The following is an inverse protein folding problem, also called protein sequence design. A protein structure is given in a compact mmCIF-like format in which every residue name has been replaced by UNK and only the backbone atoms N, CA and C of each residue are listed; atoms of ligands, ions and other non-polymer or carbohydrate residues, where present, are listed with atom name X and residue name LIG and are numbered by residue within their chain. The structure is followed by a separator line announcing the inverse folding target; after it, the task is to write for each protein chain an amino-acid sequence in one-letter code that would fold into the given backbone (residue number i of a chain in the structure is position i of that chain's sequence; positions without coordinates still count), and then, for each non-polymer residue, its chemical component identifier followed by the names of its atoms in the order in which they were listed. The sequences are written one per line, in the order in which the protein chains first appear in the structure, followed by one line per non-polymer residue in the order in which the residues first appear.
data_IF_576267298960
#
_entry.id   IF_576267298960
#
_cell.length_a   1.000
_cell.length_b   1.000
_cell.length_c   1.000
_cell.angle_alpha   90.00
_cell.angle_beta   90.00
_cell.angle_gamma   90.00
#
_symmetry.space_group_name_H-M   'P 1'
#
loop_
_entity.id
_entity.type
_entity.pdbx_description
1 polymer ?
#
# COMPACT_ATOMS: atom_id res chain seq x y z
N UNK A 1 29.50 -43.81 -16.72
CA UNK A 1 30.04 -43.21 -16.94
C UNK A 1 28.73 -41.98 -16.62
N UNK A 2 28.56 -41.60 -15.80
CA UNK A 2 26.76 -41.46 -14.65
C UNK A 2 26.56 -39.93 -15.45
N UNK A 3 26.04 -39.37 -15.97
CA UNK A 3 25.39 -38.11 -16.74
C UNK A 3 24.51 -37.48 -15.55
N UNK A 4 24.52 -36.45 -14.99
CA UNK A 4 23.84 -35.79 -13.92
C UNK A 4 23.34 -34.40 -14.62
N UNK A 5 22.11 -34.55 -14.61
CA UNK A 5 21.14 -33.76 -15.09
C UNK A 5 21.01 -33.03 -13.51
N UNK A 6 21.39 -31.47 -14.38
CA UNK A 6 21.21 -30.10 -13.23
C UNK A 6 20.01 -29.49 -13.94
N UNK A 7 18.99 -29.71 -13.53
CA UNK A 7 17.42 -29.22 -13.60
C UNK A 7 17.62 -28.36 -12.24
N UNK A 8 18.19 -27.47 -12.88
CA UNK A 8 17.90 -26.03 -11.70
C UNK A 8 16.85 -24.99 -12.60
N UNK A 9 15.93 -24.67 -12.05
CA UNK A 9 14.98 -23.66 -12.44
C UNK A 9 14.99 -21.96 -11.55
N UNK A 10 14.95 -21.77 -13.01
CA UNK A 10 15.60 -20.06 -12.45
C UNK A 10 13.84 -19.82 -11.51
N UNK A 11 14.18 -19.23 -10.27
CA UNK A 11 12.80 -19.04 -9.38
C UNK A 11 12.99 -16.74 -10.15
N UNK A 12 12.15 -17.47 -10.96
CA UNK A 12 10.98 -16.09 -11.35
C UNK A 12 10.07 -15.85 -10.44
N UNK A 13 10.43 -14.71 -10.13
CA UNK A 13 9.06 -14.35 -8.96
C UNK A 13 7.54 -13.78 -9.80
N UNK A 14 7.11 -15.42 -9.78
CA UNK A 14 5.88 -15.90 -11.01
C UNK A 14 4.79 -15.41 -9.94
N UNK A 15 4.30 -14.62 -10.40
CA UNK A 15 3.45 -13.72 -9.94
C UNK A 15 1.84 -14.29 -11.00
N UNK A 16 1.73 -15.70 -10.95
CA UNK A 16 0.87 -16.61 -11.48
C UNK A 16 1.07 -18.25 -11.19
N UNK A 17 0.06 -18.51 -10.30
CA UNK A 17 0.17 -20.24 -10.30
C UNK A 17 -1.02 -20.26 -10.96
N UNK A 18 -0.77 -21.79 -12.00
CA UNK A 18 -1.54 -22.85 -12.44
C UNK A 18 -2.30 -23.94 -11.39
N UNK A 19 -3.08 -24.49 -11.69
CA UNK A 19 -3.78 -25.24 -10.44
C UNK A 19 -3.01 -26.94 -10.14
N UNK A 20 -3.55 -26.55 -9.27
CA UNK A 20 -3.51 -28.21 -7.90
C UNK A 20 -4.67 -28.73 -8.18
N UNK A 21 -4.85 -29.69 -9.14
CA UNK A 21 -5.68 -31.34 -8.55
C UNK A 21 -5.98 -31.61 -7.38
N UNK A 22 -6.97 -32.05 -7.15
CA UNK A 22 -7.40 -32.95 -6.23
C UNK A 22 -6.74 -34.05 -5.31
N UNK A 23 -7.25 -33.83 -4.11
CA UNK A 23 -6.74 -34.80 -3.23
C UNK A 23 -8.05 -34.55 -2.37
N UNK A 24 -8.95 -35.84 -2.77
CA UNK A 24 -10.48 -36.35 -2.09
C UNK A 24 -10.28 -36.64 -0.65
N UNK A 25 -10.68 -36.43 0.45
CA UNK A 25 -10.90 -37.03 1.42
C UNK A 25 -11.77 -36.42 2.52
N UNK A 26 -12.84 -37.67 2.73
CA UNK A 26 -13.67 -37.24 3.93
C UNK A 26 -14.94 -36.91 4.31
N UNK A 27 -15.90 -37.21 3.24
CA UNK A 27 -17.54 -37.21 3.73
C UNK A 27 -17.63 -37.65 5.48
N UNK A 28 -18.09 -36.57 6.24
CA UNK A 28 -19.21 -36.83 7.14
C UNK A 28 -20.51 -36.03 7.85
N UNK A 29 -21.34 -36.64 7.69
CA UNK A 29 -22.72 -35.79 8.52
C UNK A 29 -23.13 -35.02 8.56
N UNK A 30 -24.13 -34.60 8.03
CA UNK A 30 -25.40 -33.21 8.51
C UNK A 30 -26.30 -34.02 9.81
N UNK A 31 -26.26 -32.61 10.39
CA UNK A 31 -26.94 -32.67 11.23
C UNK A 31 -27.73 -31.45 11.16
N UNK A 32 -28.78 -31.50 11.65
CA UNK A 32 -30.29 -30.73 11.43
C UNK A 32 -29.93 -30.91 13.27
N UNK A 33 -30.85 -29.69 13.50
CA UNK A 33 -31.21 -29.10 14.83
C UNK A 33 -32.90 -28.55 15.15
N UNK A 34 -33.34 -29.48 15.92
CA UNK A 34 -34.86 -28.59 16.11
C UNK A 34 -34.74 -28.24 17.43
N UNK A 35 -36.16 -27.14 17.30
CA UNK A 35 -36.16 -26.21 18.03
C UNK A 35 -36.75 -26.79 19.55
N UNK A 36 -37.36 -25.01 20.52
CA UNK A 36 -38.10 -25.04 21.17
C UNK A 36 -37.08 -25.23 22.74
N UNK A 37 -37.36 -24.34 23.73
CA UNK A 37 -37.77 -23.68 24.71
C UNK A 37 -36.94 -22.31 25.39
N UNK A 38 -37.66 -20.89 25.26
CA UNK A 38 -37.47 -20.27 26.28
C UNK A 38 -36.47 -19.31 26.99
N UNK A 39 -36.87 -18.59 26.85
CA UNK A 39 -36.50 -16.40 27.36
C UNK A 39 -36.17 -16.63 29.17
N UNK A 40 -35.83 -15.44 28.98
CA UNK A 40 -35.55 -13.90 29.05
C UNK A 40 -34.13 -12.94 28.95
N UNK A 41 -33.98 -11.82 27.82
CA UNK A 41 -33.67 -10.71 27.80
C UNK A 41 -32.29 -10.35 29.38
N UNK A 42 -31.39 -10.15 28.23
CA UNK A 42 -30.38 -8.61 28.23
C UNK A 42 -29.72 -8.09 27.41
N UNK A 43 -29.49 -6.80 27.42
CA UNK A 43 -28.78 -6.09 26.55
C UNK A 43 -29.18 -6.05 24.80
N UNK A 44 -29.85 -4.61 25.03
CA UNK A 44 -30.15 -4.06 23.50
C UNK A 44 -29.48 -3.05 22.67
N UNK A 45 -28.19 -3.02 23.00
CA UNK A 45 -27.51 -2.21 22.44
C UNK A 45 -26.40 -2.74 21.43
N UNK A 46 -25.93 -4.33 21.21
CA UNK A 46 -25.55 -4.92 20.11
C UNK A 46 -25.97 -5.38 19.39
N UNK A 47 -27.47 -5.36 19.19
CA UNK A 47 -28.35 -5.60 17.83
C UNK A 47 -28.17 -4.67 17.09
N UNK A 48 -28.42 -3.75 17.19
CA UNK A 48 -28.33 -2.48 16.54
C UNK A 48 -27.14 -1.81 15.65
N UNK A 49 -26.08 -2.02 16.47
CA UNK A 49 -24.31 -2.04 15.76
C UNK A 49 -24.32 -3.20 14.71
N UNK A 50 -24.78 -4.68 14.98
CA UNK A 50 -24.58 -5.82 14.38
C UNK A 50 -25.22 -5.51 12.82
N UNK A 51 -26.71 -4.96 12.98
CA UNK A 51 -27.39 -4.23 11.58
C UNK A 51 -27.36 -3.53 10.77
N UNK A 52 -26.89 -2.41 11.35
CA UNK A 52 -25.75 -1.63 10.70
C UNK A 52 -24.53 -2.00 10.28
N UNK A 53 -23.61 -2.58 10.62
CA UNK A 53 -22.30 -3.17 10.20
C UNK A 53 -22.73 -4.40 9.08
N UNK A 54 -23.46 -5.01 9.37
CA UNK A 54 -24.28 -6.16 8.20
C UNK A 54 -24.80 -5.37 7.17
N UNK A 55 -25.75 -4.66 7.15
CA UNK A 55 -26.06 -3.53 5.85
C UNK A 55 -25.27 -2.68 5.35
N UNK A 56 -23.97 -2.33 5.55
CA UNK A 56 -22.66 -2.18 5.25
C UNK A 56 -21.80 -3.22 4.09
N UNK A 57 -21.79 -4.46 4.85
CA UNK A 57 -21.24 -5.51 4.26
C UNK A 57 -22.34 -6.03 3.08
N UNK A 58 -23.32 -6.08 2.65
CA UNK A 58 -24.45 -6.92 2.31
C UNK A 58 -24.66 -6.22 1.04
N UNK A 59 -24.29 -4.67 0.27
CA UNK A 59 -24.45 -3.97 -0.66
C UNK A 59 -23.64 -3.97 -1.71
N UNK A 60 -22.81 -5.21 -1.62
CA UNK A 60 -21.67 -5.53 -2.34
C UNK A 60 -21.24 -6.59 -3.21
N UNK A 61 -22.72 -6.88 -3.34
CA UNK A 61 -23.06 -8.07 -4.60
C UNK A 61 -24.30 -7.94 -5.43
N UNK A 62 -24.33 -6.86 -5.80
CA UNK A 62 -24.94 -6.72 -7.14
C UNK A 62 -23.89 -6.71 -8.36
N UNK A 63 -23.14 -6.92 -9.06
CA UNK A 63 -22.08 -7.11 -10.33
C UNK A 63 -22.77 -5.96 -11.15
N UNK A 64 -23.21 -4.82 -10.84
CA UNK A 64 -23.65 -4.39 -12.08
C UNK A 64 -22.69 -4.36 -13.44
N UNK A 65 -22.82 -4.57 -14.30
CA UNK A 65 -22.26 -4.83 -15.34
C UNK A 65 -22.14 -3.19 -16.37
N UNK A 66 -21.58 -2.22 -15.29
CA UNK A 66 -21.20 -0.97 -15.85
C UNK A 66 -20.27 -0.66 -17.00
N UNK A 67 -21.48 0.10 -18.11
CA UNK A 67 -20.59 -0.37 -19.31
C UNK A 67 -19.08 0.82 -18.78
N UNK A 68 -18.24 0.71 -19.65
CA UNK A 68 -16.88 1.59 -19.76
C UNK A 68 -17.54 2.87 -20.14
N UNK A 69 -16.98 3.92 -19.58
CA UNK A 69 -16.78 4.85 -20.36
C UNK A 69 -16.26 5.20 -21.91
N UNK A 70 -16.77 4.84 -22.87
CA UNK A 70 -15.74 4.81 -24.23
C UNK A 70 -15.25 6.51 -24.29
N UNK A 71 -15.49 7.03 -23.98
CA UNK A 71 -14.89 8.54 -23.77
C UNK A 71 -14.08 9.09 -22.57
N UNK A 72 -13.18 10.15 -23.30
CA UNK A 72 -12.20 10.67 -22.57
C UNK A 72 -12.89 11.56 -21.35
N UNK A 73 -12.44 11.46 -19.92
CA UNK A 73 -12.90 12.32 -18.92
C UNK A 73 -13.28 13.74 -18.93
N UNK A 74 -12.70 14.46 -19.97
CA UNK A 74 -12.54 15.71 -20.19
C UNK A 74 -12.74 16.01 -21.84
N UNK A 75 -12.43 17.10 -22.58
CA UNK A 75 -13.08 17.44 -23.97
C UNK A 75 -11.79 17.91 -24.35
N UNK A 76 -11.59 17.89 -25.48
CA UNK A 76 -10.55 18.49 -26.45
C UNK A 76 -9.99 19.70 -26.06
N UNK A 77 -11.17 20.77 -25.84
CA UNK A 77 -11.05 22.14 -25.42
C UNK A 77 -10.03 22.43 -24.11
N UNK A 78 -10.09 21.41 -23.04
CA UNK A 78 -9.93 21.92 -21.93
C UNK A 78 -8.68 20.48 -21.60
N UNK A 79 -7.63 19.97 -22.79
CA UNK A 79 -6.74 19.29 -22.67
C UNK A 79 -5.80 20.37 -22.70
N UNK A 80 -4.88 20.18 -22.12
CA UNK A 80 -3.36 20.93 -21.47
C UNK A 80 -2.22 20.43 -22.55
N UNK A 81 -2.28 21.12 -23.31
CA UNK A 81 -1.16 20.52 -24.69
C UNK A 81 0.51 20.36 -23.81
N UNK A 82 1.06 19.60 -24.35
CA UNK A 82 2.54 19.23 -23.87
C UNK A 82 3.20 18.81 -25.26
N UNK A 83 4.38 19.35 -25.12
CA UNK A 83 5.21 18.68 -25.92
C UNK A 83 6.04 16.94 -25.87
N UNK A 84 6.03 17.15 -24.77
CA UNK A 84 6.40 15.56 -24.36
C UNK A 84 5.98 15.30 -23.08
N UNK A 85 5.03 13.61 -23.39
CA UNK A 85 4.14 12.98 -22.54
C UNK A 85 4.88 12.29 -21.74
N UNK A 86 6.06 11.83 -22.22
CA UNK A 86 6.84 10.49 -21.17
C UNK A 86 8.02 10.94 -20.59
N UNK A 87 8.43 10.42 -19.72
CA UNK A 87 9.73 10.61 -19.20
C UNK A 87 10.99 9.71 -20.10
N UNK A 88 11.93 10.50 -20.21
CA UNK A 88 13.23 10.18 -21.50
C UNK A 88 13.60 8.88 -21.22
N UNK A 89 13.39 7.78 -19.77
CA UNK A 89 13.58 6.80 -20.07
C UNK A 89 12.99 5.64 -18.41
N UNK A 90 12.96 4.71 -18.97
CA UNK A 90 12.05 3.81 -17.26
C UNK A 90 13.12 2.58 -17.06
N UNK A 91 12.60 1.93 -16.00
CA UNK A 91 13.54 0.80 -15.40
C UNK A 91 12.37 -0.25 -15.74
N UNK A 92 13.00 -1.31 -16.70
CA UNK A 92 11.93 -2.25 -16.30
C UNK A 92 12.39 -3.17 -15.04
N UNK A 93 11.53 -4.32 -14.96
CA UNK A 93 11.64 -5.42 -14.19
C UNK A 93 13.37 -6.02 -13.87
N UNK A 94 13.86 -5.99 -14.74
CA UNK A 94 15.56 -6.27 -14.37
C UNK A 94 16.09 -4.91 -13.99
N UNK A 95 15.78 -3.64 -14.00
CA UNK A 95 16.31 -2.34 -13.80
C UNK A 95 16.87 -2.32 -15.20
N UNK A 96 16.67 -2.77 -16.15
CA UNK A 96 17.38 -2.16 -17.36
C UNK A 96 16.74 -0.64 -18.25
N UNK A 97 16.98 0.27 -18.47
CA UNK A 97 16.29 1.51 -19.14
C UNK A 97 15.86 1.21 -20.39
N UNK A 98 14.75 1.89 -20.43
CA UNK A 98 14.06 1.93 -21.82
C UNK A 98 13.35 2.65 -22.41
N UNK A 99 13.13 2.86 -23.22
CA UNK A 99 12.05 3.82 -23.40
C UNK A 99 10.77 3.93 -23.61
N UNK A 100 10.15 4.50 -22.82
CA UNK A 100 8.27 4.56 -23.05
C UNK A 100 7.53 4.43 -23.97
N UNK A 101 8.19 4.91 -25.04
CA UNK A 101 7.59 4.83 -26.34
C UNK A 101 7.60 3.80 -27.68
N UNK A 102 8.75 2.34 -26.52
CA UNK A 102 9.16 1.44 -27.18
C UNK A 102 7.99 0.45 -26.93
N UNK A 103 7.36 0.61 -25.10
CA UNK A 103 6.61 0.00 -25.04
C UNK A 103 5.96 0.66 -23.58
N UNK A 104 4.65 1.48 -24.88
CA UNK A 104 3.61 2.24 -24.02
C UNK A 104 2.82 1.20 -22.54
N UNK A 105 2.28 0.00 -23.51
CA UNK A 105 1.52 -0.58 -22.21
C UNK A 105 2.29 -0.94 -21.28
N UNK A 106 3.21 -1.39 -20.78
CA UNK A 106 3.90 -1.74 -20.33
C UNK A 106 4.59 -0.57 -18.97
N UNK A 107 4.70 0.59 -20.08
CA UNK A 107 5.40 1.91 -19.15
C UNK A 107 3.87 2.29 -18.48
N UNK A 108 2.63 2.06 -18.98
CA UNK A 108 1.06 2.75 -17.88
C UNK A 108 1.11 1.83 -16.81
N UNK A 109 1.38 0.32 -17.17
CA UNK A 109 1.31 -0.65 -16.01
C UNK A 109 1.74 -0.12 -14.67
N UNK A 110 3.18 -0.22 -15.07
CA UNK A 110 3.76 0.04 -13.71
C UNK A 110 3.79 1.12 -13.66
N UNK A 111 3.65 2.90 -13.85
CA UNK A 111 3.51 3.83 -13.48
C UNK A 111 2.21 4.63 -13.38
N UNK A 112 0.88 3.34 -13.40
CA UNK A 112 -0.57 3.41 -12.82
C UNK A 112 -0.83 2.71 -11.73
N UNK A 113 -0.23 1.64 -12.07
CA UNK A 113 -1.20 0.34 -11.55
C UNK A 113 -0.77 0.35 -9.96
N UNK A 114 -2.22 0.34 -9.07
CA UNK A 114 -1.88 0.15 -7.67
C UNK A 114 -2.10 -0.90 -7.20
N UNK A 115 -1.66 -2.13 -8.11
CA UNK A 115 -1.91 -3.32 -8.18
C UNK A 115 -1.49 -3.96 -6.31
N UNK A 116 -0.40 -3.34 -5.85
CA UNK A 116 0.20 -3.67 -4.55
C UNK A 116 -1.33 -3.21 -2.98
N UNK A 117 -1.59 -2.27 -3.63
CA UNK A 117 -2.39 -1.77 -2.69
C UNK A 117 -4.00 -1.83 -2.81
N UNK A 118 -4.06 -2.83 -3.86
CA UNK A 118 -5.46 -3.12 -4.30
C UNK A 118 -5.69 -4.96 -3.57
N UNK A 119 -4.13 -5.57 -3.42
CA UNK A 119 -4.56 -7.22 -2.92
C UNK A 119 -4.38 -6.51 -1.61
N UNK A 120 -4.19 -5.69 -0.75
CA UNK A 120 -4.92 -5.68 0.59
C UNK A 120 -5.69 -4.75 0.79
N UNK A 121 -6.58 -4.01 0.09
CA UNK A 121 -7.58 -3.25 -0.33
C UNK A 121 -8.70 -3.55 1.11
N UNK A 122 -8.69 -4.87 1.30
CA UNK A 122 -9.81 -4.75 2.31
C UNK A 122 -9.36 -4.26 4.06
N UNK A 123 -8.37 -4.11 4.20
CA UNK A 123 -7.52 -3.63 5.14
C UNK A 123 -7.28 -2.43 5.02
N UNK A 124 -7.27 -1.63 4.12
CA UNK A 124 -6.61 0.04 3.94
C UNK A 124 -7.45 0.53 5.00
N UNK A 125 -8.77 0.07 5.29
CA UNK A 125 -9.42 1.05 6.71
C UNK A 125 -9.05 0.66 7.91
N UNK A 126 -7.66 0.51 8.12
CA UNK A 126 -6.67 0.10 8.96
C UNK A 126 -5.60 1.30 8.71
N UNK A 127 -5.15 1.54 7.45
CA UNK A 127 -4.10 2.82 7.38
C UNK A 127 -4.36 3.81 7.50
N UNK A 128 -6.14 4.15 6.76
CA UNK A 128 -6.16 5.34 6.49
C UNK A 128 -8.45 5.17 6.47
N UNK A 129 -8.60 6.55 6.76
CA UNK A 129 -10.41 6.23 6.35
C UNK A 129 -10.47 6.76 5.24
N UNK A 130 -11.68 6.05 4.88
CA UNK A 130 -12.30 6.17 3.61
C UNK A 130 -12.83 7.42 3.39
N UNK A 131 -12.08 8.52 2.81
CA UNK A 131 -12.25 9.77 2.64
C UNK A 131 -11.01 10.26 1.43
N UNK A 132 -11.57 11.04 0.37
CA UNK A 132 -10.43 12.08 -0.13
C UNK A 132 -9.59 12.96 0.61
N UNK A 133 -8.77 12.66 0.01
CA UNK A 133 -7.15 13.51 0.89
C UNK A 133 -7.91 15.12 1.07
N UNK A 134 -7.04 15.26 2.25
CA UNK A 134 -6.83 16.65 3.12
C UNK A 134 -6.19 17.55 1.80
N UNK A 135 -6.85 19.18 1.45
CA UNK A 135 -5.93 19.86 0.85
C UNK A 135 -4.90 20.25 0.82
N UNK A 136 -3.36 20.61 -0.52
CA UNK A 136 -2.67 20.66 0.55
C UNK A 136 -2.06 21.94 1.56
N UNK A 137 -2.75 22.92 1.52
CA UNK A 137 -2.75 23.93 2.55
C UNK A 137 -2.72 23.34 3.73
N UNK A 138 -4.18 22.14 3.91
CA UNK A 138 -4.25 21.94 5.19
C UNK A 138 -2.73 20.73 5.60
N UNK A 139 -2.13 20.21 4.80
CA UNK A 139 -0.83 19.33 4.64
C UNK A 139 0.51 20.04 5.06
N UNK A 140 0.32 21.47 4.76
CA UNK A 140 1.46 22.44 4.94
C UNK A 140 1.16 22.70 6.44
N UNK A 141 -0.18 23.32 6.92
CA UNK A 141 -0.68 23.94 7.96
C UNK A 141 -0.45 22.91 8.99
N UNK A 142 -0.32 21.05 9.20
CA UNK A 142 -0.30 20.45 9.76
C UNK A 142 1.51 20.10 9.85
N UNK A 143 1.91 20.71 9.51
CA UNK A 143 3.60 20.31 9.31
C UNK A 143 4.15 19.41 8.53
N UNK A 144 3.20 19.05 7.42
CA UNK A 144 3.90 18.02 7.08
C UNK A 144 4.48 18.30 5.53
N UNK A 145 5.65 18.04 5.11
CA UNK A 145 6.84 17.94 4.47
C UNK A 145 5.70 17.11 2.97
N UNK A 146 5.64 17.80 1.65
CA UNK A 146 5.46 17.54 0.83
C UNK A 146 6.71 17.26 0.19
N UNK A 147 6.55 15.27 -0.03
CA UNK A 147 7.79 15.46 -1.01
C UNK A 147 6.85 14.39 -2.43
N UNK A 148 7.67 14.86 -3.27
CA UNK A 148 7.41 14.50 -5.02
C UNK A 148 8.20 12.97 -5.15
N UNK A 149 6.97 11.74 -5.39
CA UNK A 149 8.08 10.61 -5.17
C UNK A 149 6.97 9.83 -6.57
N UNK A 150 7.84 9.68 -7.65
CA UNK A 150 7.13 9.23 -8.96
C UNK A 150 6.22 7.49 -8.48
N UNK A 151 6.69 6.97 -7.41
CA UNK A 151 5.97 5.88 -7.33
C UNK A 151 4.21 6.06 -7.05
N UNK A 152 3.87 5.29 -7.97
CA UNK A 152 1.83 5.44 -8.03
C UNK A 152 1.83 5.13 -6.39
N UNK A 153 2.63 3.91 -5.94
CA UNK A 153 2.19 3.04 -4.57
C UNK A 153 2.35 3.56 -3.50
N UNK A 154 3.24 5.17 -3.48
CA UNK A 154 3.40 5.85 -2.51
C UNK A 154 2.70 7.39 -2.70
N UNK A 155 1.57 7.34 -3.51
CA UNK A 155 1.41 8.50 -3.59
C UNK A 155 -0.03 8.70 -2.48
N UNK A 156 -0.08 9.95 -1.76
CA UNK A 156 -0.77 10.07 -0.60
C UNK A 156 -0.36 8.90 0.45
N UNK A 157 0.56 8.57 0.69
CA UNK A 157 0.81 7.82 1.98
C UNK A 157 1.92 8.55 2.77
N UNK A 158 1.94 8.92 4.14
CA UNK A 158 2.72 9.63 4.99
C UNK A 158 3.35 8.49 5.77
N UNK A 159 4.50 9.22 6.40
CA UNK A 159 5.53 8.78 7.07
C UNK A 159 5.41 9.32 9.04
N UNK A 160 5.72 8.52 10.40
CA UNK A 160 6.19 8.81 11.05
C UNK A 160 6.48 10.25 11.24
N UNK A 161 7.79 10.53 10.59
CA UNK A 161 8.49 11.50 9.92
C UNK A 161 7.61 13.22 9.62
N UNK A 162 6.40 13.01 9.57
CA UNK A 162 5.33 14.00 8.52
C UNK A 162 5.43 14.05 7.08
N UNK A 163 6.49 13.04 6.23
CA UNK A 163 6.69 13.19 5.26
C UNK A 163 5.50 12.64 4.72
N UNK A 164 4.88 13.47 3.64
CA UNK A 164 3.88 12.95 2.67
C UNK A 164 4.03 12.84 1.19
N UNK A 165 3.90 12.05 0.64
CA UNK A 165 4.49 10.94 -0.91
C UNK A 165 3.77 11.81 -1.45
N UNK A 166 3.97 12.55 -2.81
CA UNK A 166 3.00 12.75 -3.72
C UNK A 166 3.49 12.33 -4.93
N UNK A 167 2.93 11.20 -6.15
CA UNK A 167 3.32 11.34 -7.43
C UNK A 167 2.94 12.50 -8.37
N UNK A 168 3.79 13.41 -8.88
CA UNK A 168 3.34 14.57 -9.88
C UNK A 168 2.43 14.32 -10.64
N UNK A 169 1.60 15.52 -10.94
CA UNK A 169 0.32 14.41 -11.74
C UNK A 169 1.17 14.88 -13.49
N UNK A 170 1.06 13.68 -13.99
CA UNK A 170 1.86 12.74 -15.20
C UNK A 170 0.95 14.03 -16.13
N UNK A 171 2.33 14.77 -17.11
CA UNK A 171 1.45 15.12 -18.50
C UNK A 171 0.40 14.57 -19.38
N UNK A 172 1.06 13.25 -19.48
CA UNK A 172 0.31 12.35 -20.30
C UNK A 172 -1.39 12.52 -19.55
N UNK A 173 -1.93 12.60 -18.30
CA UNK A 173 -3.02 12.39 -17.83
C UNK A 173 -3.92 13.70 -18.11
N UNK A 174 -3.16 14.69 -18.39
CA UNK A 174 -4.13 15.98 -18.89
C UNK A 174 -3.83 16.25 -20.29
N UNK A 175 -3.91 15.31 -21.18
CA UNK A 175 -4.04 15.14 -22.57
C UNK A 175 -4.92 14.21 -22.82
N UNK A 176 -6.11 15.24 -23.38
CA UNK A 176 -7.50 14.00 -24.28
C UNK A 176 -6.76 13.13 -24.86
N UNK A 177 -5.95 13.65 -26.29
CA UNK A 177 -5.56 12.54 -26.98
C UNK A 177 -4.83 11.13 -26.75
N UNK A 178 -4.31 11.54 -25.54
CA UNK A 178 -3.67 10.17 -24.77
C UNK A 178 -4.47 9.36 -23.86
N UNK A 179 -6.01 10.04 -23.24
CA UNK A 179 -6.57 8.87 -22.84
C UNK A 179 -6.94 8.25 -23.94
N UNK A 180 -7.59 8.96 -24.99
CA UNK A 180 -7.95 8.60 -26.58
C UNK A 180 -7.43 7.19 -27.07
N UNK A 181 -5.65 7.34 -26.80
CA UNK A 181 -5.22 6.55 -27.59
C UNK A 181 -4.63 5.22 -26.71
N UNK A 182 -4.77 5.67 -25.08
CA UNK A 182 -4.29 4.39 -24.72
C UNK A 182 -4.68 3.66 -23.33
N UNK A 183 -5.59 4.57 -23.00
CA UNK A 183 -6.24 4.52 -21.62
C UNK A 183 -8.05 3.88 -21.91
N UNK A 184 -8.21 3.91 -23.22
CA UNK A 184 -9.89 3.46 -23.59
C UNK A 184 -9.66 2.33 -24.04
N UNK A 185 -10.47 1.43 -23.81
CA UNK A 185 -10.54 0.00 -24.51
C UNK A 185 -10.92 0.01 -26.14
N UNK A 186 -9.69 -0.26 -27.00
CA UNK A 186 -9.77 -0.04 -28.60
C UNK A 186 -11.44 -1.17 -28.76
N UNK A 187 -12.38 -0.93 -29.72
CA UNK A 187 -13.17 -2.23 -30.55
C UNK A 187 -12.83 -2.99 -31.09
N UNK A 188 -12.66 -4.42 -31.06
CA UNK A 188 -13.74 -5.52 -30.25
C UNK A 188 -12.71 -5.49 -29.02
N UNK A 189 -12.97 -4.90 -27.73
CA UNK A 189 -12.67 -5.32 -26.46
C UNK A 189 -13.81 -6.46 -25.57
N UNK A 190 -13.58 -7.19 -25.21
CA UNK A 190 -14.46 -8.53 -24.39
C UNK A 190 -15.43 -7.51 -23.01
N UNK A 191 -14.76 -6.60 -23.28
CA UNK A 191 -14.85 -5.68 -21.75
C UNK A 191 -16.24 -4.59 -22.66
N UNK A 192 -16.41 -4.85 -23.60
CA UNK A 192 -17.44 -3.71 -24.08
C UNK A 192 -18.75 -5.08 -24.94
N UNK A 193 -18.30 -6.22 -24.38
CA UNK A 193 -19.19 -7.03 -25.65
C UNK A 193 -19.84 -8.26 -24.73
N UNK A 194 -19.47 -8.34 -23.38
CA UNK A 194 -19.87 -9.57 -22.96
C UNK A 194 -19.86 -9.69 -21.00
N UNK A 195 -21.07 -9.65 -20.52
CA UNK A 195 -21.62 -9.82 -19.60
C UNK A 195 -20.56 -10.78 -18.58
N UNK A 196 -20.41 -12.57 -19.55
CA UNK A 196 -20.12 -13.13 -18.77
C UNK A 196 -18.17 -13.13 -18.30
N UNK A 197 -17.52 -12.34 -18.95
CA UNK A 197 -15.75 -12.33 -18.43
C UNK A 197 -15.76 -11.50 -17.17
N UNK A 198 -16.95 -10.98 -16.16
CA UNK A 198 -17.37 -10.69 -14.91
C UNK A 198 -16.70 -11.85 -13.74
N UNK A 199 -16.88 -12.92 -13.96
CA UNK A 199 -16.85 -14.34 -13.41
C UNK A 199 -15.81 -14.49 -12.75
N UNK A 200 -14.55 -14.84 -14.27
CA UNK A 200 -13.71 -15.72 -13.72
C UNK A 200 -12.64 -15.32 -12.49
N UNK A 201 -12.43 -16.22 -11.75
CA UNK A 201 -11.43 -16.41 -11.00
C UNK A 201 -9.75 -16.61 -10.85
N UNK A 202 -9.61 -16.74 -12.31
CA UNK A 202 -8.29 -16.92 -12.80
C UNK A 202 -8.41 -15.37 -13.43
N UNK A 203 -7.30 -14.43 -13.47
CA UNK A 203 -6.48 -13.40 -13.09
C UNK A 203 -6.26 -13.02 -14.97
N UNK A 204 -6.63 -13.39 -15.83
CA UNK A 204 -6.86 -13.46 -17.36
C UNK A 204 -8.44 -12.76 -17.91
N UNK A 205 -8.87 -12.27 -16.72
CA UNK A 205 -10.29 -11.62 -17.74
C UNK A 205 -10.36 -10.35 -17.57
N UNK A 206 -9.85 -9.26 -17.02
CA UNK A 206 -9.67 -8.07 -16.43
C UNK A 206 -9.45 -7.27 -17.84
N UNK A 207 -9.71 -6.17 -18.44
CA UNK A 207 -9.89 -5.39 -19.71
C UNK A 207 -8.29 -4.80 -19.07
N UNK A 208 -7.29 -4.82 -19.26
CA UNK A 208 -6.32 -3.87 -18.42
C UNK A 208 -6.03 -2.25 -19.12
N UNK A 209 -6.82 -1.98 -19.59
CA UNK A 209 -7.10 -0.07 -20.35
C UNK A 209 -8.19 -0.05 -19.63
N UNK A 210 -9.35 -0.55 -19.10
CA UNK A 210 -10.24 -0.64 -18.04
C UNK A 210 -9.68 -0.13 -16.45
N UNK A 211 -8.49 -1.21 -16.01
CA UNK A 211 -8.11 -1.32 -15.19
C UNK A 211 -7.17 0.10 -14.88
N UNK A 212 -6.12 0.25 -16.37
CA UNK A 212 -5.33 1.72 -16.44
C UNK A 212 -6.31 2.91 -16.41
N UNK A 213 -7.64 3.26 -16.95
CA UNK A 213 -8.51 3.94 -16.88
C UNK A 213 -9.12 4.45 -15.58
N UNK A 214 -9.21 3.63 -14.52
CA UNK A 214 -9.87 3.88 -13.59
C UNK A 214 -8.93 4.41 -12.37
N UNK A 215 -7.08 3.73 -12.78
CA UNK A 215 -6.28 4.00 -12.10
C UNK A 215 -6.15 5.52 -12.15
N UNK A 216 -5.62 5.87 -13.59
CA UNK A 216 -5.73 7.27 -13.91
C UNK A 216 -6.56 8.15 -13.73
N UNK A 217 -7.79 8.00 -13.29
CA UNK A 217 -9.09 8.86 -13.40
C UNK A 217 -9.04 9.08 -11.74
N UNK A 218 -8.32 7.76 -11.05
CA UNK A 218 -8.53 8.32 -9.60
C UNK A 218 -7.50 8.81 -8.99
N UNK A 219 -5.75 8.77 -9.65
CA UNK A 219 -4.73 9.91 -9.34
C UNK A 219 -5.60 11.20 -10.24
N UNK A 220 -6.26 11.43 -11.50
CA UNK A 220 -6.72 12.96 -11.49
C UNK A 220 -7.80 13.00 -10.21
N UNK A 221 -8.58 12.22 -9.90
CA UNK A 221 -9.53 12.51 -8.51
C UNK A 221 -8.53 13.05 -7.47
N UNK A 222 -7.73 12.39 -6.94
CA UNK A 222 -6.88 12.88 -5.74
C UNK A 222 -6.42 14.22 -5.94
N UNK A 223 -6.12 14.80 -7.10
CA UNK A 223 -5.93 15.93 -7.60
C UNK A 223 -6.54 17.06 -6.97
N UNK A 224 -7.96 16.57 -7.84
CA UNK A 224 -9.20 17.66 -7.61
C UNK A 224 -9.20 17.59 -6.09
N UNK A 225 -8.79 17.17 -5.22
CA UNK A 225 -9.38 16.85 -3.81
C UNK A 225 -8.01 17.75 -2.77
N UNK A 226 -7.14 17.06 -3.58
CA UNK A 226 -5.59 18.36 -3.23
C UNK A 226 -5.41 19.57 -3.36
N UNK A 227 -6.23 19.83 -4.16
CA UNK A 227 -6.41 21.15 -5.12
C UNK A 227 -7.85 21.86 -5.13
N UNK A 228 -7.89 22.31 -3.93
CA UNK A 228 -8.89 23.11 -3.30
C UNK A 228 -9.40 24.39 -4.30
N UNK A 229 -8.15 25.51 -3.59
CA UNK A 229 -8.08 26.83 -3.73
C UNK A 229 -6.58 27.31 -4.65
N UNK A 230 -7.01 28.29 -5.12
CA UNK A 230 -5.43 28.55 -5.66
C UNK A 230 -4.40 29.02 -4.64
N UNK A 231 -4.58 28.96 -3.45
CA UNK A 231 -3.60 28.90 -2.50
C UNK A 231 -2.65 27.14 -2.70
N UNK A 232 -3.86 26.24 -2.79
CA UNK A 232 -3.43 25.04 -2.92
C UNK A 232 -2.47 25.01 -4.33
N UNK A 233 -2.84 25.56 -5.20
CA UNK A 233 -2.35 25.25 -6.60
C UNK A 233 -1.04 25.74 -6.41
N UNK A 234 -0.73 27.21 -6.06
CA UNK A 234 0.74 27.43 -5.80
C UNK A 234 1.28 26.66 -4.81
N UNK A 235 0.88 26.41 -4.28
CA UNK A 235 1.54 25.30 -3.36
C UNK A 235 1.95 24.22 -4.52
N UNK A 236 1.21 23.91 -5.00
CA UNK A 236 1.05 22.15 -6.10
C UNK A 236 2.42 22.56 -7.45
N UNK A 237 2.48 24.13 -7.35
CA UNK A 237 3.25 24.58 -8.76
C UNK A 237 5.00 24.38 -7.76
N UNK A 238 5.15 25.18 -6.70
CA UNK A 238 6.30 25.69 -5.51
C UNK A 238 7.00 24.22 -5.33
N UNK A 239 5.94 23.30 -4.79
CA UNK A 239 6.53 21.28 -5.05
C UNK A 239 6.74 20.69 -6.59
N UNK A 240 6.83 21.10 -7.92
CA UNK A 240 6.65 20.44 -8.76
C UNK A 240 5.65 19.23 -8.59
N UNK A 241 4.55 19.51 -8.18
CA UNK A 241 3.19 18.24 -8.36
C UNK A 241 2.36 18.98 -9.30
N UNK A 242 2.34 20.13 -10.17
CA UNK A 242 1.54 20.29 -11.15
C UNK A 242 2.94 20.94 -12.21
N UNK A 243 2.67 20.92 -13.68
CA UNK A 243 3.71 21.46 -14.44
C UNK A 243 3.74 22.48 -14.77
N UNK A 244 4.58 23.80 -14.69
CA UNK A 244 4.71 25.27 -14.40
C UNK A 244 3.68 25.96 -15.49
N UNK A 245 3.72 25.16 -16.80
CA UNK A 245 2.65 25.98 -17.38
C UNK A 245 0.93 25.40 -17.79
N UNK A 246 0.98 25.07 -16.65
CA UNK A 246 -0.55 24.87 -16.25
C UNK A 246 -1.01 26.05 -15.29
N UNK A 247 -1.82 26.96 -15.76
CA UNK A 247 -2.69 28.14 -15.27
C UNK A 247 -3.30 27.75 -14.10
N UNK A 248 -3.81 28.72 -13.37
CA UNK A 248 -5.33 28.05 -12.30
C UNK A 248 -6.15 28.23 -13.16
N UNK A 249 -6.97 28.80 -14.24
CA UNK A 249 -8.00 29.09 -15.52
C UNK A 249 -8.12 27.80 -15.89
N UNK A 250 -6.98 27.63 -16.49
CA UNK A 250 -7.12 25.70 -17.00
C UNK A 250 -7.16 24.80 -16.65
N UNK A 251 -6.61 24.97 -14.75
CA UNK A 251 -7.25 23.74 -14.01
C UNK A 251 -9.06 23.59 -13.45
N UNK A 252 -9.18 25.20 -13.36
CA UNK A 252 -10.36 25.07 -13.37
C UNK A 252 -11.44 24.51 -13.84
N UNK A 253 -11.11 24.79 -15.35
CA UNK A 253 -11.99 24.16 -16.42
C UNK A 253 -11.81 22.58 -16.28
N UNK A 254 -10.65 22.13 -16.49
CA UNK A 254 -10.53 20.83 -15.98
C UNK A 254 -11.66 19.92 -14.62
N UNK A 255 -11.25 20.85 -13.91
CA UNK A 255 -12.14 20.35 -12.56
C UNK A 255 -13.79 20.10 -12.77
N UNK A 256 -13.76 21.59 -13.28
CA UNK A 256 -14.99 21.11 -13.96
C UNK A 256 -15.74 20.30 -14.53
N UNK A 257 -15.00 19.77 -15.65
CA UNK A 257 -15.89 19.17 -16.55
C UNK A 257 -15.24 17.88 -16.33
N UNK A 258 -14.21 17.00 -15.08
CA UNK A 258 -13.85 16.05 -14.60
C UNK A 258 -15.24 15.88 -13.43
N UNK A 259 -15.36 17.15 -12.54
CA UNK A 259 -16.61 16.96 -12.05
C UNK A 259 -17.73 16.12 -12.47
N UNK A 260 -18.50 17.21 -13.77
CA UNK A 260 -19.76 17.17 -14.21
C UNK A 260 -19.59 15.51 -14.98
N UNK A 261 -18.53 14.83 -15.23
CA UNK A 261 -18.33 13.68 -16.02
C UNK A 261 -18.04 12.85 -15.05
N UNK A 262 -18.32 12.74 -13.58
CA UNK A 262 -18.20 11.71 -12.51
C UNK A 262 -17.20 10.87 -12.34
N UNK A 263 -16.24 11.83 -12.43
CA UNK A 263 -14.91 11.89 -11.77
C UNK A 263 -14.88 11.25 -10.29
N UNK A 264 -15.95 11.63 -9.31
CA UNK A 264 -16.28 11.76 -7.76
C UNK A 264 -16.76 10.28 -7.76
N UNK A 265 -17.41 9.25 -9.03
CA UNK A 265 -18.64 8.65 -8.75
C UNK A 265 -16.66 7.33 -8.34
N UNK A 266 -17.24 6.54 -7.09
CA UNK A 266 -16.83 5.77 -6.57
C UNK A 266 -16.34 4.45 -7.42
N UNK A 267 -17.20 4.13 -8.41
CA UNK A 267 -17.32 3.07 -9.31
C UNK A 267 -16.43 3.49 -10.64
N UNK A 268 -16.04 4.62 -11.04
CA UNK A 268 -15.43 4.92 -12.35
C UNK A 268 -14.03 5.13 -11.89
N UNK A 269 -13.88 5.43 -10.33
CA UNK A 269 -12.01 5.31 -10.24
C UNK A 269 -11.66 3.96 -9.27
N UNK A 270 -10.30 3.86 -9.14
CA UNK A 270 -9.99 2.30 -8.71
C UNK A 270 -10.35 2.75 -6.81
N UNK A 271 -10.61 1.45 -6.58
CA UNK A 271 -10.98 1.37 -4.85
C UNK A 271 -9.86 1.76 -4.11
N UNK A 272 -9.20 1.61 -4.65
CA UNK A 272 -7.43 2.57 -3.73
C UNK A 272 -8.14 4.29 -3.30
N UNK A 273 -8.42 4.38 -4.43
CA UNK A 273 -8.33 6.03 -4.38
C UNK A 273 -9.85 6.59 -3.36
N UNK A 274 -10.00 5.60 -3.31
CA UNK A 274 -11.30 5.89 -2.31
C UNK A 274 -11.16 6.13 -0.66
N UNK A 275 -9.43 5.53 -0.37
CA UNK A 275 -8.64 6.09 0.57
C UNK A 275 -7.51 7.24 0.19
N UNK A 276 -8.05 8.44 0.89
CA UNK A 276 -6.65 9.60 0.41
C UNK A 276 -5.51 9.08 1.59
N UNK A 277 -5.57 9.88 2.64
CA UNK A 277 -4.49 9.43 3.05
C UNK A 277 -4.30 8.07 3.91
N UNK A 278 -3.22 7.82 3.77
CA UNK A 278 -2.77 6.47 4.32
C UNK A 278 -1.18 6.78 5.46
N UNK A 279 -1.52 5.55 6.30
CA UNK A 279 -0.16 5.82 7.71
C UNK A 279 0.78 4.59 6.81
N UNK A 280 2.46 5.02 6.10
CA UNK A 280 2.90 4.22 6.46
C UNK A 280 3.29 3.00 7.25
N UNK A 281 3.28 3.61 8.51
CA UNK A 281 3.47 2.52 9.71
C UNK A 281 2.63 1.65 9.93
N UNK A 282 1.06 1.47 9.56
CA UNK A 282 -0.12 0.74 9.64
C UNK A 282 -0.10 -0.36 8.46
N UNK A 283 0.46 0.21 7.14
CA UNK A 283 0.62 -0.18 5.53
C UNK A 283 1.57 -1.82 6.18
N UNK A 284 2.97 -1.17 6.85
CA UNK A 284 4.07 -2.16 7.08
C UNK A 284 3.17 -2.65 8.27
N UNK A 285 2.63 -2.76 8.84
CA UNK A 285 1.82 -3.67 10.21
C UNK A 285 0.56 -4.90 9.41
N UNK A 286 0.11 -3.89 8.26
CA UNK A 286 -0.56 -5.16 7.12
C UNK A 286 0.13 -6.15 6.53
N UNK A 287 1.16 -5.65 5.86
CA UNK A 287 1.89 -6.42 5.02
C UNK A 287 2.85 -7.61 5.92
N UNK A 288 3.22 -7.14 6.98
CA UNK A 288 3.40 -7.91 8.30
C UNK A 288 2.82 -9.50 8.14
N UNK A 289 1.95 -8.85 8.56
CA UNK A 289 0.45 -9.38 9.22
C UNK A 289 0.10 -10.69 8.08
N UNK A 290 -0.47 -9.97 7.29
CA UNK A 290 -0.95 -10.65 5.98
C UNK A 290 -0.18 -11.91 4.71
N UNK A 291 1.24 -11.19 4.96
CA UNK A 291 2.31 -11.98 3.81
C UNK A 291 3.74 -12.29 4.51
N UNK A 292 4.04 -12.55 6.07
CA UNK A 292 4.81 -12.89 7.01
C UNK A 292 6.26 -12.15 6.64
N UNK A 293 5.96 -10.83 5.77
CA UNK A 293 7.20 -10.04 5.54
C UNK A 293 6.98 -9.07 6.93
N UNK A 294 7.60 -9.55 7.82
CA UNK A 294 8.00 -9.10 9.05
C UNK A 294 8.84 -8.03 9.35
N UNK A 295 9.88 -8.09 8.14
CA UNK A 295 10.95 -7.48 7.94
C UNK A 295 11.14 -6.24 6.80
N UNK A 296 10.25 -6.42 5.73
CA UNK A 296 10.46 -6.02 4.32
C UNK A 296 9.04 -4.48 4.56
N UNK A 297 7.77 -5.27 5.35
CA UNK A 297 6.76 -4.21 5.16
C UNK A 297 5.70 -4.15 3.89
N UNK A 298 5.32 -3.16 4.26
CA UNK A 298 4.93 -2.51 2.58
C UNK A 298 6.25 -1.76 1.71
N UNK A 299 6.92 -0.90 2.60
CA UNK A 299 7.52 -0.14 2.15
C UNK A 299 8.90 -0.32 3.39
N UNK A 300 9.99 -0.33 2.90
CA UNK A 300 11.35 -0.58 3.84
C UNK A 300 11.25 0.91 4.86
N UNK A 301 11.15 0.76 5.90
CA UNK A 301 11.10 1.91 7.20
C UNK A 301 12.27 2.51 7.43
N UNK A 302 13.44 2.37 6.85
CA UNK A 302 14.19 2.24 7.27
C UNK A 302 15.82 2.45 6.51
N UNK A 303 16.25 3.74 6.08
CA UNK A 303 17.24 3.78 4.77
C UNK A 303 18.36 3.09 5.39
N UNK A 304 18.94 3.37 6.73
CA UNK A 304 20.20 3.04 7.27
C UNK A 304 19.63 2.34 8.89
N UNK A 305 20.69 1.11 8.97
CA UNK A 305 20.61 0.24 9.94
C UNK A 305 20.30 1.43 11.31
N UNK A 306 20.94 2.42 11.50
CA UNK A 306 20.81 3.39 12.49
C UNK A 306 19.26 3.78 12.80
N UNK A 307 18.74 4.05 11.81
CA UNK A 307 17.71 4.89 12.31
C UNK A 307 16.31 3.42 12.85
N UNK A 308 17.00 2.51 12.64
CA UNK A 308 16.60 0.93 13.30
C UNK A 308 16.83 0.54 14.28
N UNK A 309 18.11 0.71 14.61
CA UNK A 309 18.45 1.08 15.93
C UNK A 309 18.42 2.20 16.86
N UNK A 310 18.08 2.98 16.65
CA UNK A 310 17.44 4.29 17.21
C UNK A 310 16.26 3.99 17.75
N UNK A 311 15.25 3.95 16.99
CA UNK A 311 13.75 3.26 17.23
C UNK A 311 13.63 2.29 18.33
N UNK A 312 14.54 1.36 18.12
CA UNK A 312 14.39 0.10 19.03
C UNK A 312 15.27 0.66 20.47
N UNK A 313 16.02 1.44 20.56
CA UNK A 313 16.59 1.58 21.95
C UNK A 313 16.39 2.94 22.62
N UNK A 314 15.79 3.77 22.14
CA UNK A 314 14.80 4.49 22.52
C UNK A 314 13.37 4.29 23.37
N UNK A 315 12.92 3.65 23.56
CA UNK A 315 11.90 2.76 24.28
C UNK A 315 12.76 2.17 25.63
N UNK A 316 13.76 1.69 24.83
CA UNK A 316 14.25 0.70 25.86
C UNK A 316 15.18 1.21 27.27
N UNK A 317 15.67 2.78 26.71
CA UNK A 317 16.53 3.51 27.14
C UNK A 317 15.82 4.04 28.30
N UNK A 318 14.43 4.91 27.65
CA UNK A 318 12.98 4.83 28.87
C UNK A 318 12.70 3.96 30.11
N UNK A 319 12.94 2.89 29.47
CA UNK A 319 12.15 1.26 30.03
C UNK A 319 13.21 1.32 31.55
N UNK A 320 14.65 1.27 31.28
CA UNK A 320 16.07 1.40 32.14
C UNK A 320 15.38 1.94 32.71
N UNK A 321 15.98 3.42 32.47
CA UNK A 321 15.86 4.73 33.50
C UNK A 321 14.52 4.10 34.46
N UNK A 322 13.11 4.20 34.00
CA UNK A 322 12.28 3.81 34.79
C UNK A 322 12.17 2.72 35.90
N UNK A 323 13.06 1.37 35.42
CA UNK A 323 12.95 0.24 36.25
C UNK A 323 14.20 0.54 37.30
N UNK A 324 15.45 1.47 36.58
CA UNK A 324 16.64 1.50 37.80
C UNK A 324 16.00 2.70 38.66
N UNK A 325 15.15 3.88 38.81
CA UNK A 325 14.00 4.40 39.39
C UNK A 325 13.39 3.21 40.40
N UNK A 326 12.84 2.50 39.91
CA UNK A 326 11.99 1.53 40.74
C UNK A 326 12.59 0.66 41.61
N UNK A 327 13.99 0.54 40.94
CA UNK A 327 15.06 -0.30 41.76
C UNK A 327 15.60 0.50 43.59
N UNK A 328 15.63 1.66 43.13
CA UNK A 328 16.22 2.64 44.30
C UNK A 328 15.06 3.05 45.46
N UNK A 329 13.94 3.36 45.06
CA UNK A 329 12.78 3.37 45.70
C UNK A 329 12.62 1.95 46.32
N UNK A 330 12.50 1.21 46.15
CA UNK A 330 12.93 -0.98 46.70
C UNK A 330 13.98 -0.59 47.13
N UNK A 331 15.12 -0.41 47.36
CA UNK A 331 16.12 -0.16 48.42
C UNK A 331 15.88 0.07 49.22
N UNK A 332 15.31 1.39 49.44
CA UNK A 332 14.65 2.47 50.63
C UNK A 332 13.77 1.35 51.03
N UNK A 333 12.57 0.45 50.39
CA UNK A 333 11.72 0.45 51.09
C UNK A 333 12.04 -0.97 51.93
N UNK A 334 12.97 -1.40 51.12
CA UNK A 334 13.56 -2.91 52.47
C UNK A 334 14.61 -2.23 53.48
N UNK A 335 15.23 -1.02 53.65
CA UNK A 335 15.82 -0.67 54.82
C UNK A 335 15.23 0.51 55.80
N UNK A 336 13.44 -0.49 55.27
CA UNK A 336 12.86 0.55 56.46
C UNK A 336 11.90 -0.74 56.82
N UNK A 337 10.56 -0.29 57.76
CA UNK A 337 9.89 -1.28 58.48
C UNK A 337 9.46 -1.87 57.45
N UNK A 338 9.35 -1.75 56.09
CA UNK A 338 9.17 -2.72 54.97
C UNK A 338 9.75 -3.66 54.60
N UNK A 339 10.71 -3.51 55.23
CA UNK A 339 12.05 -5.21 54.99
C UNK A 339 11.48 -5.99 55.71
N UNK A 340 11.11 -6.36 56.92
CA UNK A 340 10.84 -7.38 57.76
C UNK A 340 9.46 -8.09 57.13
N UNK A 341 8.75 -7.47 56.07
CA UNK A 341 7.49 -8.17 55.31
C UNK A 341 7.99 -9.14 54.51
N UNK A 342 7.95 -10.33 54.69
CA UNK A 342 8.60 -11.56 53.54
C UNK A 342 7.84 -11.29 52.55
N UNK A 343 6.83 -11.06 51.86
CA UNK A 343 6.31 -10.39 50.99
C UNK A 343 6.79 -9.71 49.85
N UNK A 344 7.15 -8.18 50.89
CA UNK A 344 7.57 -7.38 49.98
C UNK A 344 9.51 -7.66 50.08
N UNK A 345 9.86 -8.53 50.58
CA UNK A 345 11.18 -9.21 50.09
C UNK A 345 11.24 -9.80 49.25
N UNK A 346 10.12 -10.96 49.23
CA UNK A 346 10.35 -11.78 47.45
C UNK A 346 9.83 -10.87 46.25
N UNK A 347 8.74 -9.80 46.53
CA UNK A 347 8.61 -8.98 45.46
C UNK A 347 9.85 -8.39 45.09
N UNK A 348 10.77 -7.89 46.13
CA UNK A 348 11.78 -7.00 45.60
C UNK A 348 12.86 -7.99 45.18
N UNK A 349 12.78 -9.22 45.45
CA UNK A 349 13.92 -10.25 44.58
C UNK A 349 13.64 -10.56 43.80
N UNK A 350 12.17 -10.95 43.17
CA UNK A 350 11.75 -11.14 41.91
C UNK A 350 11.79 -10.21 40.94
N UNK A 351 11.38 -8.87 41.34
CA UNK A 351 11.77 -7.29 40.77
C UNK A 351 13.14 -7.50 40.00
N UNK A 352 13.43 -7.47 40.68
CA UNK A 352 15.36 -7.45 41.33
C UNK A 352 15.91 -8.33 39.93
N UNK A 353 15.35 -9.41 40.05
CA UNK A 353 16.37 -10.84 38.88
C UNK A 353 15.67 -9.97 37.64
N UNK A 354 13.82 -9.86 37.90
CA UNK A 354 13.89 -8.92 35.84
C UNK A 354 14.08 -8.10 35.31
N UNK A 355 14.47 -7.23 36.65
CA UNK A 355 15.41 -5.80 35.94
C UNK A 355 16.75 -6.51 35.20
N UNK A 356 17.19 -7.08 35.92
CA UNK A 356 18.61 -7.62 35.35
C UNK A 356 18.45 -8.30 33.92
N UNK A 357 17.43 -9.84 33.94
CA UNK A 357 17.58 -10.29 32.67
C UNK A 357 16.63 -10.05 31.92
N UNK A 358 15.80 -8.91 31.46
CA UNK A 358 14.60 -8.58 31.23
C UNK A 358 15.34 -7.83 30.17
N UNK A 359 16.25 -6.32 30.24
CA UNK A 359 16.74 -5.93 29.45
C UNK A 359 18.22 -6.47 28.47
N UNK A 360 18.73 -7.62 28.98
CA UNK A 360 19.39 -8.71 28.60
C UNK A 360 19.04 -9.44 27.08
N UNK A 361 17.44 -10.51 27.71
CA UNK A 361 16.59 -10.97 26.68
C UNK A 361 15.57 -9.53 25.22
N UNK A 362 15.67 -8.54 26.02
CA UNK A 362 15.39 -7.60 25.21
C UNK A 362 16.51 -7.59 23.75
N UNK A 363 17.95 -7.19 24.53
CA UNK A 363 18.58 -7.27 23.68
C UNK A 363 19.49 -8.33 22.58
N UNK A 364 19.27 -9.36 23.20
CA UNK A 364 19.83 -10.21 22.37
C UNK A 364 18.47 -10.54 21.80
N UNK A 365 17.03 -9.88 21.50
CA UNK A 365 15.95 -10.37 20.46
C UNK A 365 16.31 -9.50 19.69
N UNK A 366 16.79 -8.20 19.70
CA UNK A 366 17.15 -6.88 18.91
C UNK A 366 18.22 -7.56 18.09
N UNK A 367 19.56 -8.39 18.83
CA UNK A 367 20.64 -8.27 17.87
C UNK A 367 20.15 -9.83 17.47
N UNK A 368 19.06 -10.81 17.75
CA UNK A 368 18.62 -11.95 16.80
C UNK A 368 18.26 -11.20 15.22
N UNK A 369 17.15 -10.28 15.36
CA UNK A 369 16.46 -10.01 14.43
C UNK A 369 17.30 -9.08 13.51
N UNK A 370 17.89 -8.86 13.90
CA UNK A 370 19.18 -7.49 13.14
C UNK A 370 20.05 -8.36 12.79
N UNK A 371 20.82 -9.50 12.90
CA UNK A 371 21.19 -10.64 12.47
C UNK A 371 20.77 -11.03 11.43
N UNK A 372 19.07 -12.05 12.01
CA UNK A 372 18.58 -12.48 10.66
C UNK A 372 18.24 -11.44 9.82
N UNK A 373 17.99 -10.44 10.02
CA UNK A 373 18.15 -8.85 8.48
C UNK A 373 19.44 -9.03 8.12
N UNK A 374 20.42 -8.86 8.49
CA UNK A 374 21.68 -8.66 7.93
C UNK A 374 21.96 -9.87 6.44
N UNK A 375 21.24 -11.75 7.33
CA UNK A 375 21.67 -12.72 6.36
C UNK A 375 20.54 -12.47 5.25
N UNK A 376 19.21 -11.75 5.79
CA UNK A 376 18.06 -12.02 4.51
C UNK A 376 18.72 -10.36 3.42
N UNK A 377 19.66 -9.60 3.62
CA UNK A 377 19.74 -8.60 3.20
C UNK A 377 20.84 -9.01 1.73
N UNK A 378 21.84 -10.23 2.77
CA UNK A 378 22.52 -10.32 2.02
C UNK A 378 22.68 -11.24 0.83
N UNK A 379 21.59 -12.24 1.23
CA UNK A 379 20.90 -13.35 0.37
C UNK A 379 20.01 -12.75 -0.47
N UNK A 380 19.19 -11.75 -0.43
CA UNK A 380 18.57 -10.72 -1.38
C UNK A 380 19.59 -10.56 -2.60
N UNK A 381 20.95 -9.96 -1.93
CA UNK A 381 21.70 -9.51 -2.58
C UNK A 381 22.52 -9.85 -3.52
N UNK A 382 22.58 -10.99 -3.06
CA UNK A 382 23.76 -12.54 -3.80
C UNK A 382 22.87 -12.97 -4.62
N UNK A 383 21.25 -12.92 -4.64
CA UNK A 383 20.25 -13.32 -5.57
C UNK A 383 20.34 -12.31 -6.39
N UNK A 384 20.27 -11.17 -6.30
CA UNK A 384 20.17 -9.76 -6.84
C UNK A 384 21.04 -9.52 -7.95
N UNK A 385 22.82 -9.68 -7.55
CA UNK A 385 23.76 -10.18 -7.94
C UNK A 385 24.12 -10.86 -9.29
N UNK A 386 23.23 -12.22 -9.30
CA UNK A 386 23.46 -13.44 -9.95
C UNK A 386 22.36 -13.16 -10.77
N UNK A 387 21.25 -12.51 -10.81
CA UNK A 387 20.33 -12.22 -11.83
C UNK A 387 20.40 -10.99 -12.97
N UNK A 388 21.08 -10.24 -12.20
CA UNK A 388 21.44 -8.81 -12.99
C UNK A 388 22.65 -9.25 -13.86
N UNK A 389 23.93 -10.60 -13.54
CA UNK A 389 25.02 -10.60 -13.98
C UNK A 389 24.27 -11.60 -15.35
N UNK A 390 23.30 -12.07 -15.08
CA UNK A 390 22.76 -13.11 -16.23
C UNK A 390 22.06 -12.73 -17.22
N UNK A 391 21.35 -11.32 -16.83
CA UNK A 391 20.67 -10.50 -17.92
C UNK A 391 21.75 -10.11 -18.65
N UNK A 392 23.02 -9.15 -18.15
CA UNK A 392 23.99 -8.67 -18.37
C UNK A 392 24.48 -9.32 -19.91
N UNK A 393 24.77 -10.88 -19.45
CA UNK A 393 25.30 -12.13 -20.45
C UNK A 393 23.81 -12.36 -21.82
N UNK A 394 22.71 -12.18 -21.28
CA UNK A 394 21.58 -12.78 -22.39
C UNK A 394 21.51 -11.00 -23.49
N UNK A 395 22.22 -9.78 -22.95
CA UNK A 395 22.20 -8.50 -23.69
C UNK A 395 22.69 -8.49 -24.55
N UNK A 396 24.56 -9.31 -24.16
CA UNK A 396 25.44 -9.42 -24.95
C UNK A 396 25.55 -10.35 -25.98
N UNK A 397 24.45 -11.20 -25.44
CA UNK A 397 24.30 -12.39 -26.99
C UNK A 397 23.75 -12.25 -27.97
N UNK A 398 22.62 -10.90 -27.80
CA UNK A 398 21.65 -10.39 -28.49
C UNK A 398 22.13 -9.53 -29.26
N UNK A 399 23.02 -8.67 -29.16
CA UNK A 399 24.27 -7.56 -29.77
C UNK A 399 25.27 -8.39 -30.64
#
# INVERSE_FOLDING_TARGET
MVRADDKRKPWVADHSLGPLENLTLGRSRRFQPTPDDDAPRSGSLFKVAKQHIYLISTRFTTVSCISMSTKPPFSVDVSIPSTFYTPAAIRDEYYTPYSPTTDTSRFLQNDLSVECLNRIHKYLWLAGRPMPPRPLNYQTATSRQIVPDERIDMHMVWEPSRRIHLKPLPRYLLSHQFWKTYLICKEPCPCMSNYIYCQTKRGDGVCQQKHLYKCGLGLLYSYISLIERESDFAIAQDQHLLPHDVTWEMWVKLVKELLENGATNPEYVNARYLFGELRLSRLNKIYMFRYGSILRGYHFTYQTYTELFYDYLTPLTATIVYVALALTAMQVGLATKLGGNVAFQNASYGFTVFSIIGPLIILLLIAILGFIQFINNLLATLQFKRERFAHYNLLSSHS
#
